data_IF_880426010647
#
_entry.id   IF_880426010647
#
_cell.length_a   1.000
_cell.length_b   1.000
_cell.length_c   1.000
_cell.angle_alpha   90.00
_cell.angle_beta   90.00
_cell.angle_gamma   90.00
#
_symmetry.space_group_name_H-M   'P 1'
#
loop_
_entity.id
_entity.type
_entity.pdbx_description
1 polymer ?
#
# COMPACT_ATOMS: atom_id res chain seq x y z
N UNK A 1 17.60 -34.16 3.68
CA UNK A 1 17.56 -33.35 2.85
C UNK A 1 16.79 -32.11 3.82
N UNK A 2 16.91 -30.92 3.76
CA UNK A 2 15.95 -29.56 3.75
C UNK A 2 15.04 -29.86 3.23
N UNK A 3 13.75 -29.96 3.38
CA UNK A 3 12.66 -29.88 2.40
C UNK A 3 12.17 -28.87 1.58
N UNK A 4 13.15 -27.22 2.12
CA UNK A 4 13.24 -26.19 1.32
C UNK A 4 11.98 -25.25 1.99
N UNK A 5 11.95 -24.39 1.47
CA UNK A 5 10.82 -23.68 2.13
C UNK A 5 9.92 -23.05 0.90
N UNK A 6 8.28 -23.83 1.29
CA UNK A 6 7.46 -23.37 0.76
C UNK A 6 6.76 -22.16 0.16
N UNK A 7 6.81 -21.42 -0.70
CA UNK A 7 5.95 -20.26 -0.67
C UNK A 7 4.68 -20.47 -1.49
N UNK A 8 3.22 -20.03 -0.91
CA UNK A 8 1.79 -20.09 -1.29
C UNK A 8 1.34 -18.70 -1.14
N UNK A 9 0.31 -18.48 -1.56
CA UNK A 9 -0.72 -17.75 -1.40
C UNK A 9 -1.28 -17.62 -0.42
N UNK A 10 -1.67 -16.95 0.86
CA UNK A 10 -2.02 -17.28 1.42
C UNK A 10 -3.69 -16.27 1.59
N UNK A 11 -3.63 -15.39 1.36
CA UNK A 11 -4.32 -14.07 0.69
C UNK A 11 -4.61 -13.00 -0.53
N UNK A 12 -5.53 -12.99 -1.15
CA UNK A 12 -4.99 -12.29 -2.26
C UNK A 12 -6.29 -11.04 -2.07
N UNK A 13 -6.24 -9.92 -1.80
CA UNK A 13 -7.29 -8.87 -2.29
C UNK A 13 -7.09 -8.10 -2.64
N UNK A 14 -8.00 -7.81 -3.89
CA UNK A 14 -7.64 -6.75 -5.09
C UNK A 14 -8.64 -5.16 -4.17
N UNK A 15 -7.55 -4.02 -4.19
CA UNK A 15 -7.83 -2.92 -3.41
C UNK A 15 -7.90 -1.74 -4.53
N UNK A 16 -7.60 -2.01 -5.98
CA UNK A 16 -7.81 -1.16 -6.60
C UNK A 16 -6.52 -0.84 -7.22
N UNK A 17 -6.58 0.08 -8.47
CA UNK A 17 -5.62 0.38 -8.95
C UNK A 17 -4.93 1.34 -8.24
N UNK A 18 -3.70 1.27 -7.93
CA UNK A 18 -2.68 2.17 -7.38
C UNK A 18 -1.90 1.32 -5.86
N UNK A 19 -2.91 0.57 -5.33
CA UNK A 19 -1.94 -0.61 -4.58
C UNK A 19 -1.19 -1.51 -4.85
N UNK A 20 0.27 -1.60 -4.29
CA UNK A 20 1.22 -2.78 -4.78
C UNK A 20 1.09 -3.02 -6.12
N UNK A 21 1.37 -1.67 -7.49
CA UNK A 21 1.24 -1.61 -8.59
C UNK A 21 -0.14 -2.38 -9.48
N UNK A 22 -1.28 -2.12 -8.44
CA UNK A 22 -2.07 -3.03 -8.99
C UNK A 22 -2.47 -3.95 -8.87
N UNK A 23 -1.95 -5.38 -8.54
CA UNK A 23 -3.05 -6.46 -8.04
C UNK A 23 -3.48 -6.13 -6.69
N UNK A 24 -2.75 -5.43 -5.41
CA UNK A 24 -3.85 -5.27 -4.56
C UNK A 24 -2.87 -6.05 -3.41
N UNK A 25 -3.66 -6.46 -2.28
CA UNK A 25 -2.93 -7.09 -1.02
C UNK A 25 -2.13 -8.40 -1.16
N UNK A 26 -1.15 -8.66 -1.15
CA UNK A 26 -0.83 -9.92 -1.45
C UNK A 26 -0.17 -10.74 -0.15
N UNK A 27 -0.50 -11.76 0.57
CA UNK A 27 -0.39 -12.42 1.80
C UNK A 27 0.53 -13.62 1.10
N UNK A 28 1.63 -13.91 1.28
CA UNK A 28 2.43 -15.22 1.64
C UNK A 28 2.27 -16.11 2.57
N UNK A 29 2.25 -17.33 2.39
CA UNK A 29 2.45 -18.06 3.54
C UNK A 29 3.67 -18.70 3.24
N UNK A 30 4.88 -19.04 4.11
CA UNK A 30 6.08 -19.38 4.40
C UNK A 30 5.82 -20.72 5.10
N UNK A 31 6.10 -21.78 4.45
CA UNK A 31 6.35 -23.08 5.14
C UNK A 31 8.00 -23.94 4.92
N UNK A 32 8.63 -24.46 6.08
CA UNK A 32 9.99 -25.30 5.68
C UNK A 32 10.51 -25.45 6.90
N UNK A 33 11.42 -26.23 6.78
CA UNK A 33 12.57 -25.98 7.71
C UNK A 33 13.81 -25.56 8.43
N UNK A 34 13.82 -24.80 6.89
CA UNK A 34 14.85 -23.47 7.10
C UNK A 34 14.51 -22.47 7.33
N UNK A 35 15.98 -21.45 7.39
CA UNK A 35 15.81 -20.24 7.22
C UNK A 35 14.78 -19.18 5.86
N UNK A 36 14.27 -18.22 6.31
CA UNK A 36 13.24 -17.39 5.20
C UNK A 36 13.66 -16.19 5.85
N UNK A 37 14.73 -15.13 4.73
CA UNK A 37 14.36 -13.62 4.94
C UNK A 37 13.90 -12.67 4.12
N UNK A 38 13.40 -11.82 4.96
CA UNK A 38 12.11 -10.89 4.88
C UNK A 38 12.72 -9.24 5.06
N UNK A 39 12.50 -8.60 3.69
CA UNK A 39 12.37 -6.91 4.02
C UNK A 39 11.50 -6.56 4.62
N UNK A 40 11.66 -4.86 5.70
CA UNK A 40 11.13 -4.19 6.13
C UNK A 40 11.71 -2.76 5.73
N UNK A 41 10.79 -2.24 5.49
CA UNK A 41 11.13 -0.38 5.27
C UNK A 41 11.40 0.20 6.29
N UNK A 42 12.05 0.53 7.06
CA UNK A 42 12.85 1.96 7.85
C UNK A 42 13.11 0.18 9.18
N UNK A 43 12.28 0.92 10.38
CA UNK A 43 12.65 0.02 11.80
C UNK A 43 11.53 -1.75 11.77
N UNK A 44 12.15 -2.29 11.95
CA UNK A 44 11.27 -3.18 12.26
C UNK A 44 10.72 -3.06 14.15
N UNK A 45 9.46 -3.41 14.01
CA UNK A 45 8.45 -3.40 15.21
C UNK A 45 8.33 -4.64 15.44
N UNK A 46 8.49 -5.70 16.63
CA UNK A 46 7.64 -6.95 16.90
C UNK A 46 6.71 -6.68 18.37
N UNK A 47 5.86 -7.25 17.90
CA UNK A 47 4.27 -7.17 19.02
C UNK A 47 4.22 -8.46 19.07
N UNK A 48 4.41 -9.13 20.61
CA UNK A 48 3.66 -10.16 21.31
C UNK A 48 2.17 -9.92 21.01
N UNK A 49 0.75 -10.70 19.99
CA UNK A 49 -0.58 -10.72 20.98
C UNK A 49 -0.60 -11.80 21.54
N UNK A 50 -1.20 -11.28 22.30
CA UNK A 50 -1.68 -12.52 23.66
C UNK A 50 -3.22 -12.50 23.92
N UNK A 51 -3.84 -12.88 22.62
CA UNK A 51 -5.44 -12.16 22.36
C UNK A 51 -6.29 -11.37 22.26
N UNK A 52 -5.16 -10.06 22.13
CA UNK A 52 -5.63 -9.03 21.87
C UNK A 52 -6.26 -8.68 20.34
N UNK A 53 -6.12 -7.61 19.81
CA UNK A 53 -6.45 -6.93 18.58
C UNK A 53 -5.87 -5.79 18.08
N UNK A 54 -5.11 -5.92 17.44
CA UNK A 54 -4.36 -5.02 16.82
C UNK A 54 -4.30 -4.26 15.50
N UNK A 55 -5.08 -2.58 15.81
CA UNK A 55 -5.27 -2.53 13.71
C UNK A 55 -4.25 -1.71 13.18
N UNK A 56 -3.75 -2.13 12.67
CA UNK A 56 -2.51 -1.27 11.78
C UNK A 56 -2.81 -1.38 10.46
N UNK A 57 -1.83 0.02 9.34
CA UNK A 57 -1.89 0.34 8.26
C UNK A 57 -1.56 -1.35 7.53
N UNK A 58 -2.45 -1.44 6.50
CA UNK A 58 -2.14 -2.89 6.04
C UNK A 58 -0.61 -2.51 4.99
N UNK A 59 0.19 -1.00 4.77
CA UNK A 59 1.11 -1.23 4.12
C UNK A 59 2.28 -1.47 5.59
N UNK A 60 1.85 -1.37 6.64
CA UNK A 60 3.35 -1.40 7.62
C UNK A 60 3.17 -2.87 7.65
N UNK A 61 2.19 -3.91 7.56
CA UNK A 61 2.45 -5.56 8.15
C UNK A 61 3.46 -6.07 7.06
N UNK A 62 4.37 -6.56 7.92
CA UNK A 62 5.23 -7.31 7.33
C UNK A 62 5.40 -9.27 7.52
N UNK A 63 4.95 -9.28 8.39
CA UNK A 63 4.66 -10.73 8.91
C UNK A 63 3.70 -11.19 10.05
N UNK A 64 3.56 -12.08 10.21
CA UNK A 64 2.75 -12.58 11.46
C UNK A 64 2.88 -14.08 11.79
N UNK A 65 3.18 -14.41 12.65
CA UNK A 65 2.91 -15.99 13.43
C UNK A 65 1.36 -16.75 12.84
N UNK A 66 1.39 -17.69 12.73
CA UNK A 66 0.10 -18.76 13.08
C UNK A 66 -0.06 -18.75 14.35
N UNK A 67 -1.72 -18.58 14.42
CA UNK A 67 -2.17 -17.98 15.35
C UNK A 67 -2.71 -16.74 15.63
N UNK A 68 -2.93 -16.46 14.69
CA UNK A 68 -2.92 -14.74 14.23
C UNK A 68 -3.95 -15.20 13.37
N UNK A 69 -5.49 -14.20 13.34
CA UNK A 69 -6.61 -14.21 12.48
C UNK A 69 -6.21 -12.41 11.78
N UNK A 70 -6.14 -12.67 10.68
CA UNK A 70 -6.13 -11.35 9.60
C UNK A 70 -7.42 -10.76 9.08
N UNK A 71 -7.47 -9.30 9.12
CA UNK A 71 -8.87 -9.08 8.00
C UNK A 71 -8.14 -7.39 8.04
N UNK A 72 -8.75 -7.67 6.39
CA UNK A 72 -8.37 -5.91 5.69
C UNK A 72 -9.96 -5.08 5.74
N UNK A 73 -10.06 -4.28 6.56
CA UNK A 73 -11.22 -3.27 6.47
C UNK A 73 -10.70 -1.92 5.80
N UNK A 74 -11.33 -1.39 4.95
CA UNK A 74 -11.29 -0.03 4.50
C UNK A 74 -11.93 0.95 5.59
N UNK A 75 -11.19 2.06 6.05
CA UNK A 75 -11.02 2.94 6.84
C UNK A 75 -11.39 4.31 6.94
N UNK A 76 -12.62 4.74 7.28
CA UNK A 76 -13.25 5.69 7.09
C UNK A 76 -14.39 6.03 5.80
N UNK A 77 -15.49 7.08 5.86
CA UNK A 77 -15.46 7.32 4.55
C UNK A 77 -15.13 8.31 3.65
N UNK A 78 -15.70 8.48 2.31
CA UNK A 78 -15.12 9.53 1.27
C UNK A 78 -14.60 10.77 1.53
N UNK A 79 -14.74 11.16 2.61
CA UNK A 79 -13.95 12.58 2.89
C UNK A 79 -12.47 12.20 4.31
N UNK A 80 -12.08 10.55 4.17
CA UNK A 80 -10.81 10.78 4.73
C UNK A 80 -10.01 10.57 3.45
N UNK A 81 -10.62 10.33 2.19
CA UNK A 81 -9.42 10.00 1.19
C UNK A 81 -8.80 11.35 0.66
N UNK A 82 -9.66 12.60 1.28
CA UNK A 82 -9.09 13.77 1.04
C UNK A 82 -7.90 14.58 1.09
N UNK A 83 -7.00 13.64 2.25
CA UNK A 83 -5.74 13.82 2.60
C UNK A 83 -4.47 13.07 1.64
N UNK A 84 -5.10 12.75 0.96
CA UNK A 84 -3.81 12.29 -0.76
C UNK A 84 -4.71 11.30 -1.61
N UNK A 85 -5.54 10.81 -1.86
CA UNK A 85 -6.11 10.51 -2.45
C UNK A 85 -5.84 9.13 -2.32
N UNK A 86 -5.55 8.40 -1.38
CA UNK A 86 -5.20 6.94 -1.50
C UNK A 86 -6.47 6.63 -0.38
N UNK A 87 -7.04 5.18 -0.81
CA UNK A 87 -7.82 4.76 0.46
C UNK A 87 -7.36 4.43 1.81
N UNK A 88 -7.22 4.34 3.07
CA UNK A 88 -6.69 4.28 4.21
C UNK A 88 -7.68 2.77 4.46
N UNK A 89 -6.69 1.63 4.40
CA UNK A 89 -6.93 0.29 4.22
C UNK A 89 -6.07 -0.37 5.74
N UNK A 90 -7.01 -0.42 6.43
CA UNK A 90 -6.28 -0.48 7.99
C UNK A 90 -6.38 -2.52 8.27
N UNK A 91 -5.37 -3.19 8.32
CA UNK A 91 -5.18 -4.56 8.71
C UNK A 91 -5.96 -4.45 10.52
N UNK A 92 -6.48 -5.25 10.85
CA UNK A 92 -6.93 -5.84 11.91
C UNK A 92 -6.71 -6.85 12.05
N UNK A 93 -5.87 -7.36 13.22
CA UNK A 93 -4.97 -8.82 13.51
C UNK A 93 -5.50 -8.85 15.29
N UNK A 94 -5.87 -10.68 14.77
CA UNK A 94 -6.22 -10.88 16.54
C UNK A 94 -5.73 -12.48 16.88
N UNK A 95 -5.37 -12.62 17.94
CA UNK A 95 -5.26 -13.69 18.55
C UNK A 95 -3.86 -13.66 19.14
N UNK A 96 -3.18 -14.85 19.29
CA UNK A 96 -2.18 -15.27 20.07
C UNK A 96 -0.96 -15.50 18.93
N UNK A 97 0.34 -14.66 19.08
CA UNK A 97 1.20 -14.72 18.26
C UNK A 97 2.22 -13.72 17.78
N UNK A 98 2.83 -13.65 17.21
CA UNK A 98 4.02 -12.18 16.88
C UNK A 98 3.55 -11.36 15.25
N UNK A 99 3.71 -10.07 15.98
CA UNK A 99 3.29 -9.54 14.61
C UNK A 99 4.86 -8.68 14.23
N UNK A 100 4.90 -8.43 12.91
CA UNK A 100 6.73 -7.88 12.34
C UNK A 100 5.68 -6.96 11.71
N UNK A 101 5.94 -5.66 12.06
CA UNK A 101 5.71 -4.02 11.77
C UNK A 101 6.82 -3.45 10.93
N UNK A 102 6.42 -2.72 10.02
CA UNK A 102 7.89 -1.48 9.44
C UNK A 102 7.28 -0.34 9.74
N UNK A 103 7.89 0.72 9.81
CA UNK A 103 7.96 2.09 9.83
C UNK A 103 7.66 3.06 8.27
N UNK A 104 7.83 2.42 7.44
CA UNK A 104 8.07 3.15 6.06
C UNK A 104 7.38 1.92 4.89
N UNK A 105 6.49 1.76 4.75
CA UNK A 105 5.71 1.37 3.75
C UNK A 105 6.34 1.90 2.21
N UNK A 106 6.68 1.26 1.73
CA UNK A 106 7.22 1.39 -0.01
C UNK A 106 6.09 2.26 -0.81
N UNK A 107 5.13 1.61 -0.11
CA UNK A 107 4.22 2.77 -1.02
C UNK A 107 3.57 3.95 -0.83
N UNK A 108 3.88 4.15 0.59
CA UNK A 108 3.83 5.75 0.97
C UNK A 108 4.72 5.97 0.91
N UNK A 109 6.25 5.62 0.57
CA UNK A 109 7.06 6.44 0.20
C UNK A 109 7.45 7.10 -1.25
N UNK A 110 6.60 5.71 -2.15
CA UNK A 110 6.51 6.34 -3.65
C UNK A 110 5.64 7.08 -3.76
N UNK A 111 4.68 7.03 -2.75
CA UNK A 111 3.19 7.82 -2.82
C UNK A 111 3.51 9.31 -2.44
N UNK A 112 4.87 9.30 -1.76
CA UNK A 112 5.12 10.88 -1.03
C UNK A 112 5.88 11.45 -2.14
N UNK A 113 7.26 10.56 -2.73
CA UNK A 113 7.65 10.40 -4.10
C UNK A 113 7.17 10.65 -5.18
N UNK A 114 6.15 10.53 -5.11
CA UNK A 114 4.91 10.76 -6.82
C UNK A 114 4.39 12.45 -6.74
N UNK A 115 3.97 12.84 -5.11
CA UNK A 115 3.46 14.26 -4.86
C UNK A 115 4.30 15.34 -4.66
N UNK A 116 5.59 14.92 -4.69
CA UNK A 116 6.51 15.77 -4.81
C UNK A 116 7.42 15.75 -5.71
N UNK A 117 7.76 15.01 -7.37
CA UNK A 117 8.03 14.67 -8.59
C UNK A 117 7.08 16.05 -8.87
N UNK A 118 8.39 16.23 -9.91
CA UNK A 118 8.44 17.64 -10.91
C UNK A 118 7.30 16.38 -11.78
N UNK A 119 6.60 17.15 -12.11
CA UNK A 119 5.69 16.30 -13.33
C UNK A 119 6.05 16.28 -14.67
N UNK A 120 6.91 15.23 -14.74
CA UNK A 120 7.00 14.48 -16.23
C UNK A 120 6.69 14.43 -17.27
N UNK A 121 5.98 16.04 -17.36
CA UNK A 121 4.68 15.98 -18.62
C UNK A 121 5.58 17.58 -18.82
N UNK A 122 5.67 17.46 -20.12
CA UNK A 122 6.36 19.21 -20.65
C UNK A 122 5.45 19.97 -20.78
N UNK A 123 6.00 21.63 -20.31
CA UNK A 123 5.80 22.60 -21.06
C UNK A 123 5.79 22.74 -22.14
N UNK A 124 4.30 21.93 -22.96
CA UNK A 124 3.47 22.52 -23.71
C UNK A 124 3.34 24.41 -23.48
N UNK A 125 4.16 25.31 -23.27
CA UNK A 125 3.87 26.65 -23.69
C UNK A 125 3.67 26.44 -24.95
N UNK A 126 2.24 26.24 -25.37
CA UNK A 126 1.55 26.75 -26.66
C UNK A 126 0.69 27.74 -26.14
N UNK A 127 0.61 28.54 -26.63
CA UNK A 127 -0.35 29.85 -26.82
C UNK A 127 -1.87 29.02 -26.22
N UNK A 128 -2.38 29.10 -25.27
CA UNK A 128 -3.82 28.60 -24.84
C UNK A 128 -4.04 29.57 -23.70
N UNK A 129 -3.72 30.86 -23.38
CA UNK A 129 -4.24 31.48 -22.18
C UNK A 129 -5.89 32.12 -22.80
N UNK A 130 -6.34 32.32 -22.11
CA UNK A 130 -7.66 32.16 -22.41
C UNK A 130 -8.62 33.14 -22.93
N UNK A 131 -7.41 33.58 -23.78
CA UNK A 131 -8.12 33.91 -25.23
C UNK A 131 -8.08 33.16 -26.31
N UNK A 132 -7.54 31.97 -26.01
CA UNK A 132 -7.39 31.08 -27.77
C UNK A 132 -8.94 30.40 -27.83
N UNK A 133 -9.72 30.43 -26.96
CA UNK A 133 -11.26 30.58 -27.11
C UNK A 133 -11.84 31.31 -27.77
N UNK A 134 -12.09 32.66 -27.62
CA UNK A 134 -12.20 33.68 -27.94
C UNK A 134 -12.05 34.37 -29.69
N UNK A 135 -10.44 34.14 -29.59
CA UNK A 135 -9.67 34.24 -31.06
C UNK A 135 -10.65 33.62 -32.16
N UNK A 136 -10.97 32.34 -32.21
CA UNK A 136 -11.49 31.47 -33.20
C UNK A 136 -12.84 32.14 -33.45
N UNK A 137 -13.71 32.99 -32.85
CA UNK A 137 -14.84 33.48 -32.95
C UNK A 137 -14.98 34.81 -33.79
N UNK A 138 -13.90 35.50 -33.71
CA UNK A 138 -14.03 36.38 -34.64
C UNK A 138 -13.03 36.59 -35.72
N UNK A 139 -12.56 36.02 -36.05
CA UNK A 139 -11.51 35.06 -37.37
C UNK A 139 -12.12 34.35 -38.43
N UNK A 140 -13.33 35.21 -38.65
CA UNK A 140 -14.15 34.94 -40.05
C UNK A 140 -13.92 35.21 -41.60
N UNK A 141 -13.76 34.13 -41.92
CA UNK A 141 -13.09 33.88 -43.62
C UNK A 141 -11.54 33.64 -43.20
#
# INVERSE_FOLDING_TARGET
AAFGTQVTIAFNKRLGAGFFGGEGFILQKLRGDGMAFIHAGGTVVERQLNGETLRVDTGCLVAFSPGITYDIQRAGNLKSMFFGGEGLFLATLSGHGKVWLQSLPFSRMADRILAHAPSAGGRSTGEGSVLGGLGRLLDGD
#
